data_IF_607400585254
#
_entry.id   IF_607400585254
#
_cell.length_a   1.000
_cell.length_b   1.000
_cell.length_c   1.000
_cell.angle_alpha   90.00
_cell.angle_beta   90.00
_cell.angle_gamma   90.00
#
_symmetry.space_group_name_H-M   'P 1'
#
loop_
_entity.id
_entity.type
_entity.pdbx_description
1 polymer ?
#
# COMPACT_ATOMS: atom_id res chain seq x y z
N UNK A 1 -43.84 -15.86 -4.97
CA UNK A 1 -43.35 -14.83 -4.13
C UNK A 1 -41.35 -15.48 -3.14
N UNK A 2 -40.72 -15.68 -4.24
CA UNK A 2 -39.61 -15.37 -3.82
C UNK A 2 -38.97 -14.89 -2.89
N UNK A 3 -38.08 -15.36 -1.66
CA UNK A 3 -37.48 -14.86 -0.77
C UNK A 3 -36.09 -14.02 -0.86
N UNK A 4 -36.17 -13.10 -0.38
CA UNK A 4 -34.25 -12.70 0.15
C UNK A 4 -33.77 -12.24 -0.69
N UNK A 5 -32.58 -11.35 -0.39
CA UNK A 5 -31.79 -10.85 0.44
C UNK A 5 -31.48 -9.15 0.07
N UNK A 6 -32.40 -8.39 1.24
CA UNK A 6 -31.65 -6.81 1.20
C UNK A 6 -30.24 -6.82 1.47
N UNK A 7 -29.41 -6.55 0.59
CA UNK A 7 -27.73 -6.18 0.74
C UNK A 7 -27.63 -4.69 1.53
N UNK A 8 -27.70 -4.72 2.70
CA UNK A 8 -27.49 -3.81 3.69
C UNK A 8 -26.01 -3.10 3.48
N UNK A 9 -25.65 -2.30 2.93
CA UNK A 9 -24.24 -1.77 2.63
C UNK A 9 -23.89 -0.86 3.95
N UNK A 10 -23.67 -1.35 4.98
CA UNK A 10 -23.43 -0.58 6.18
C UNK A 10 -21.70 0.79 5.72
N UNK A 11 -21.91 1.32 4.89
CA UNK A 11 -21.08 1.98 4.65
C UNK A 11 -20.80 3.00 6.10
N UNK A 12 -19.55 1.94 6.67
CA UNK A 12 -19.10 3.23 7.62
C UNK A 12 -18.22 4.25 6.99
N UNK A 13 -18.56 5.49 7.23
CA UNK A 13 -17.81 6.50 6.56
C UNK A 13 -16.72 6.78 7.89
N UNK A 14 -15.87 5.81 8.08
CA UNK A 14 -14.30 6.12 8.71
C UNK A 14 -13.81 7.72 8.11
N UNK A 15 -13.93 8.45 9.43
CA UNK A 15 -13.36 9.51 9.29
C UNK A 15 -12.33 9.64 8.71
N UNK A 16 -11.96 10.57 7.27
CA UNK A 16 -10.89 10.34 6.58
C UNK A 16 -9.34 10.78 7.53
N UNK A 17 -8.97 10.57 7.43
CA UNK A 17 -7.41 10.25 8.10
C UNK A 17 -6.54 10.50 6.98
N UNK A 18 -6.17 11.98 6.39
CA UNK A 18 -4.98 11.46 5.83
C UNK A 18 -3.63 11.23 5.58
N UNK A 19 -3.86 9.96 5.34
CA UNK A 19 -2.83 9.00 5.36
C UNK A 19 -1.50 9.71 4.76
N UNK A 20 -0.30 9.39 4.89
CA UNK A 20 0.67 10.07 4.92
C UNK A 20 1.94 9.13 4.88
N UNK A 21 1.89 8.22 3.82
CA UNK A 21 3.15 7.19 3.67
C UNK A 21 4.09 7.43 3.62
N UNK A 22 5.44 7.55 4.49
CA UNK A 22 6.70 7.66 4.89
C UNK A 22 7.29 5.80 4.71
N UNK A 23 8.28 6.34 3.37
CA UNK A 23 9.20 5.11 3.26
C UNK A 23 10.60 4.70 4.51
N UNK A 24 10.89 3.87 4.95
CA UNK A 24 11.42 3.54 5.87
C UNK A 24 12.61 2.68 5.46
N UNK A 25 12.57 1.24 4.91
CA UNK A 25 12.96 1.03 4.17
C UNK A 25 13.19 0.08 3.06
N UNK A 26 14.13 -0.06 2.57
CA UNK A 26 14.12 -0.60 0.69
C UNK A 26 15.11 -2.10 0.22
N UNK A 27 14.73 -3.45 0.26
CA UNK A 27 15.42 -4.02 -0.45
C UNK A 27 15.35 -4.87 -1.30
N UNK A 28 16.11 -4.79 -2.16
CA UNK A 28 16.41 -5.40 -3.95
C UNK A 28 17.33 -6.89 -3.51
N UNK A 29 17.22 -7.25 -2.84
CA UNK A 29 18.29 -9.11 -2.37
C UNK A 29 16.91 -10.00 -2.58
N UNK A 30 17.54 -11.62 -2.60
CA UNK A 30 16.77 -12.37 -2.41
C UNK A 30 15.59 -12.59 -3.38
N UNK A 31 15.76 -12.36 -4.92
CA UNK A 31 15.33 -12.51 -5.71
C UNK A 31 13.91 -11.81 -5.58
N UNK A 32 13.77 -10.75 -4.85
CA UNK A 32 12.31 -9.71 -4.59
C UNK A 32 12.65 -8.28 -3.88
N UNK A 33 11.72 -7.28 -4.71
CA UNK A 33 11.75 -6.01 -3.94
C UNK A 33 11.04 -6.15 -2.61
N UNK A 34 11.21 -5.85 -1.51
CA UNK A 34 10.99 -5.08 -0.01
C UNK A 34 11.09 -3.89 0.23
N UNK A 35 10.14 -3.30 0.19
CA UNK A 35 9.47 -2.26 0.41
C UNK A 35 8.88 -1.89 1.74
N UNK A 36 8.96 -0.75 2.76
CA UNK A 36 8.40 -0.65 4.05
C UNK A 36 8.37 0.50 4.38
N UNK A 37 7.36 0.93 4.85
CA UNK A 37 6.64 1.87 4.96
C UNK A 37 5.85 2.34 5.97
N UNK A 38 5.59 3.98 6.84
CA UNK A 38 4.82 4.25 8.08
C UNK A 38 4.06 4.95 7.54
N UNK A 39 2.81 4.84 8.10
CA UNK A 39 1.96 6.25 8.50
C UNK A 39 1.57 6.35 9.83
N UNK A 40 2.12 7.47 10.33
CA UNK A 40 1.09 8.21 12.08
C UNK A 40 -0.15 8.28 12.23
N UNK A 41 -0.89 8.43 11.22
CA UNK A 41 -2.21 8.54 10.94
C UNK A 41 -3.04 7.51 10.79
N UNK A 42 -2.36 6.14 10.79
CA UNK A 42 -3.46 4.93 10.89
C UNK A 42 -4.37 5.31 11.89
N UNK A 43 -5.84 5.17 10.95
CA UNK A 43 -7.14 4.99 12.34
C UNK A 43 -7.44 3.91 12.89
N UNK A 44 -8.73 3.31 13.07
CA UNK A 44 -8.52 2.28 13.52
C UNK A 44 -8.65 0.60 11.96
N UNK A 45 -8.91 1.05 11.29
CA UNK A 45 -9.16 0.17 10.23
C UNK A 45 -8.09 1.11 9.33
N UNK A 46 -6.64 0.08 8.77
CA UNK A 46 -5.63 0.40 7.85
C UNK A 46 -5.91 -0.70 6.86
N UNK A 47 -6.53 -0.60 5.26
CA UNK A 47 -6.07 -1.10 4.92
C UNK A 47 -5.95 -0.37 3.22
N UNK A 48 -4.71 -1.68 2.68
CA UNK A 48 -3.87 -1.48 1.42
C UNK A 48 -4.32 -2.53 0.45
N UNK A 49 -4.32 -1.70 -1.06
CA UNK A 49 -5.22 -2.15 -1.86
C UNK A 49 -4.13 -1.27 -3.25
N UNK A 50 -4.23 -1.90 -4.15
CA UNK A 50 -3.95 -1.93 -5.70
C UNK A 50 -2.42 -1.25 -5.54
N UNK A 51 -1.57 -2.19 -4.82
CA UNK A 51 -0.18 -1.73 -4.95
C UNK A 51 0.75 -1.98 -6.12
N UNK A 52 0.84 -0.69 -6.36
CA UNK A 52 2.05 -1.07 -8.24
C UNK A 52 3.57 0.11 -7.46
N UNK A 53 4.21 -1.08 -8.01
CA UNK A 53 5.82 0.12 -8.09
C UNK A 53 6.35 0.51 -9.42
N UNK A 54 6.46 1.62 -9.67
CA UNK A 54 7.11 2.00 -10.87
C UNK A 54 8.18 2.43 -10.94
N UNK A 55 9.35 2.01 -11.13
CA UNK A 55 10.12 2.50 -11.66
C UNK A 55 10.25 3.65 -12.87
N UNK A 56 11.40 4.95 -12.88
CA UNK A 56 11.26 5.64 -13.44
C UNK A 56 11.88 5.16 -14.92
N UNK A 57 12.24 4.32 -15.22
CA UNK A 57 13.15 3.62 -16.56
C UNK A 57 11.63 2.69 -17.07
N UNK A 58 11.53 3.56 -18.12
CA UNK A 58 10.19 2.97 -19.16
C UNK A 58 9.07 2.56 -18.21
N UNK A 59 8.97 3.41 -17.27
CA UNK A 59 7.34 3.05 -16.87
C UNK A 59 6.30 2.15 -16.71
N UNK A 60 7.28 0.68 -16.52
CA UNK A 60 6.89 -0.31 -16.09
C UNK A 60 5.91 -0.29 -14.98
N UNK A 61 5.17 -1.00 -14.61
CA UNK A 61 4.46 -1.26 -13.80
C UNK A 61 4.32 -2.52 -13.09
N UNK A 62 4.96 -2.08 -11.84
CA UNK A 62 5.21 -4.07 -11.29
C UNK A 62 3.74 -4.18 -9.51
N UNK A 63 3.04 -5.13 -10.09
CA UNK A 63 1.99 -5.68 -9.24
C UNK A 63 2.50 -6.21 -8.10
N UNK A 64 2.16 -5.51 -6.96
CA UNK A 64 2.97 -6.50 -5.08
C UNK A 64 2.72 -7.71 -5.34
N UNK A 65 3.03 -8.90 -4.95
CA UNK A 65 3.18 -10.29 -4.75
C UNK A 65 2.71 -10.21 -2.91
N UNK A 66 2.81 -9.66 -2.38
CA UNK A 66 2.71 -9.35 -0.85
C UNK A 66 2.37 -8.23 -0.33
N UNK A 67 1.12 -7.80 0.49
CA UNK A 67 0.80 -6.59 1.41
C UNK A 67 0.54 -7.06 2.72
N UNK A 68 1.75 -6.70 3.33
CA UNK A 68 1.21 -7.07 4.84
C UNK A 68 1.09 -5.88 5.69
N UNK A 69 0.06 -5.41 6.33
CA UNK A 69 0.02 -4.02 7.06
C UNK A 69 -0.22 -4.86 9.12
N UNK A 70 0.06 -3.93 9.72
CA UNK A 70 0.10 -4.12 11.15
C UNK A 70 0.12 -2.65 11.59
N UNK A 71 -0.79 -2.40 12.56
CA UNK A 71 -1.11 -0.94 13.30
C UNK A 71 -1.25 -1.05 14.70
N UNK A 72 -0.16 -0.17 15.09
CA UNK A 72 0.43 -0.43 16.93
C UNK A 72 0.66 1.42 17.12
N UNK A 73 -0.35 1.49 18.25
CA UNK A 73 -0.04 2.16 18.82
C UNK A 73 -0.86 3.69 17.66
N UNK A 74 -1.27 3.28 16.71
CA UNK A 74 -1.96 4.73 15.91
C UNK A 74 -1.10 4.79 14.54
N UNK A 75 0.52 4.16 14.52
CA UNK A 75 1.27 3.92 13.35
C UNK A 75 1.44 2.61 12.76
N UNK A 76 0.64 2.76 11.30
CA UNK A 76 0.93 1.58 10.62
C UNK A 76 1.99 1.66 10.96
N UNK A 77 2.74 -0.06 10.23
CA UNK A 77 3.91 0.22 9.51
C UNK A 77 2.98 -0.89 8.60
N UNK A 78 3.86 -1.19 6.93
CA UNK A 78 2.84 -2.21 6.06
C UNK A 78 4.48 -2.73 5.22
N UNK A 79 4.91 -3.38 4.93
CA UNK A 79 5.89 -4.44 4.43
C UNK A 79 5.12 -4.44 2.78
N UNK A 80 5.66 -3.94 1.45
CA UNK A 80 5.14 -4.21 0.33
C UNK A 80 6.32 -5.31 -0.21
N UNK A 81 6.36 -6.37 -1.11
CA UNK A 81 6.47 -7.39 -1.35
C UNK A 81 6.58 -7.22 -3.31
N UNK A 82 7.61 -7.04 -3.90
CA UNK A 82 7.05 -6.87 -5.74
C UNK A 82 8.20 -8.52 -6.14
N UNK A 83 8.08 -8.83 -7.37
CA UNK A 83 9.13 -9.26 -8.11
C UNK A 83 10.39 -8.60 -7.81
N UNK A 84 11.56 -9.61 -7.98
CA UNK A 84 12.54 -8.95 -8.50
C UNK A 84 12.66 -8.24 -9.40
N UNK A 85 13.65 -6.83 -9.86
CA UNK A 85 13.53 -5.85 -10.60
C UNK A 85 14.88 -5.46 -10.38
N UNK A 86 15.73 -5.52 -12.21
CA UNK A 86 17.13 -5.04 -12.57
C UNK A 86 17.22 -3.35 -13.06
N UNK A 87 16.40 -2.95 -13.51
CA UNK A 87 16.79 -1.49 -13.54
C UNK A 87 15.21 -0.42 -12.49
N UNK A 88 15.87 -0.30 -11.83
CA UNK A 88 15.77 0.12 -10.43
C UNK A 88 15.99 1.78 -10.35
N UNK A 89 15.83 2.80 -11.07
CA UNK A 89 15.84 4.26 -10.35
C UNK A 89 14.98 4.99 -10.16
N UNK A 90 15.24 6.01 -9.57
CA UNK A 90 13.68 6.83 -8.68
C UNK A 90 12.73 6.18 -8.61
N UNK A 91 12.43 4.87 -8.22
CA UNK A 91 11.34 4.49 -8.08
C UNK A 91 10.11 4.96 -7.44
N UNK A 92 8.64 5.12 -7.58
CA UNK A 92 7.84 5.47 -7.03
C UNK A 92 6.92 4.82 -6.94
N UNK A 93 5.98 4.30 -5.52
CA UNK A 93 5.04 2.94 -5.23
C UNK A 93 3.40 4.13 -4.88
N UNK A 94 2.65 3.65 -5.92
CA UNK A 94 1.09 3.66 -5.96
C UNK A 94 0.42 2.80 -5.36
N UNK A 95 -0.99 2.94 -4.46
CA UNK A 95 -1.43 2.10 -3.56
C UNK A 95 -2.96 3.31 -3.51
N UNK A 96 -3.99 2.52 -3.08
CA UNK A 96 -4.43 3.11 -1.98
C UNK A 96 -4.77 2.91 -0.50
N UNK A 97 -4.84 3.48 0.30
CA UNK A 97 -5.21 3.42 2.05
C UNK A 97 -6.63 3.77 2.20
N UNK A 98 -7.17 2.90 2.63
CA UNK A 98 -8.60 2.60 2.86
C UNK A 98 -9.18 3.86 1.58
N UNK A 99 -9.63 2.71 0.91
CA UNK A 99 -9.73 3.37 -0.63
C UNK A 99 -9.22 4.66 -1.33
N UNK A 100 -8.27 5.55 -0.74
CA UNK A 100 -7.81 6.83 -1.15
C UNK A 100 -6.37 6.43 -1.61
N UNK A 101 -6.65 6.63 -3.19
CA UNK A 101 -4.87 6.53 -3.76
C UNK A 101 -4.08 7.91 -3.20
N UNK A 102 -2.59 6.94 -3.06
CA UNK A 102 -1.78 7.60 -2.44
C UNK A 102 -0.57 7.39 -3.36
N UNK A 103 0.94 8.20 -2.82
CA UNK A 103 1.94 7.79 -3.96
C UNK A 103 2.78 8.26 -3.14
N UNK A 104 4.22 7.64 -3.25
CA UNK A 104 5.33 8.04 -2.52
C UNK A 104 6.77 7.60 -3.06
N UNK A 105 7.72 8.74 -2.85
CA UNK A 105 8.95 7.84 -3.65
C UNK A 105 9.42 6.69 -2.45
N UNK A 106 10.25 5.32 -3.11
CA UNK A 106 11.18 4.71 -2.06
C UNK A 106 11.83 5.36 -1.76
N UNK A 107 12.75 5.34 -0.43
CA UNK A 107 13.75 5.74 0.39
C UNK A 107 14.85 5.00 -0.38
N UNK A 108 15.99 5.26 -1.25
CA UNK A 108 16.61 4.12 -1.31
C UNK A 108 18.34 4.63 -0.84
#
# INVERSE_FOLDING_TARGET
MRTLITALILIAISMATNAKPQCQGFNNYDDKVTIVFTDDKAGERYTVSDVKLTPTWRGQEYQATSVKATVKDGVATVTLVFPHITQFSNPKVTLRINGKKKSFNVCQ
#
